data_IF_265336270833
#
_entry.id   IF_265336270833
#
_cell.length_a   1.000
_cell.length_b   1.000
_cell.length_c   1.000
_cell.angle_alpha   90.00
_cell.angle_beta   90.00
_cell.angle_gamma   90.00
#
_symmetry.space_group_name_H-M   'P 1'
#
loop_
_entity.id
_entity.type
_entity.pdbx_description
1 polymer ?
#
# COMPACT_ATOMS: atom_id res chain seq x y z
N UNK A 1 -6.79 2.08 11.73
CA UNK A 1 -5.92 0.92 11.07
C UNK A 1 -5.78 1.24 9.99
N UNK A 2 -4.48 0.43 9.41
CA UNK A 2 -4.46 0.51 8.04
C UNK A 2 -5.71 -0.14 7.56
N UNK A 3 -6.65 0.58 6.23
CA UNK A 3 -7.62 0.11 5.86
C UNK A 3 -7.07 -1.04 5.02
N UNK A 4 -6.74 -0.88 3.81
CA UNK A 4 -6.65 -1.25 2.52
C UNK A 4 -5.23 -1.33 1.56
N UNK A 5 -4.92 -2.07 1.48
CA UNK A 5 -3.47 -2.39 0.52
C UNK A 5 -3.38 -2.34 -1.00
N UNK A 6 -3.65 -1.55 -1.63
CA UNK A 6 -3.53 -1.77 -3.22
C UNK A 6 -2.39 -2.12 -4.21
N UNK A 7 -2.49 -3.08 -4.51
CA UNK A 7 -1.19 -3.19 -5.69
C UNK A 7 -0.97 -4.45 -6.26
N UNK A 8 0.22 -4.37 -7.34
CA UNK A 8 0.28 -5.60 -7.84
C UNK A 8 0.82 -6.59 -7.69
N UNK A 9 1.58 -7.11 -6.52
CA UNK A 9 2.79 -8.02 -6.70
C UNK A 9 2.56 -8.48 -4.95
N UNK A 10 2.64 -9.89 -4.65
CA UNK A 10 2.71 -10.54 -3.72
C UNK A 10 3.69 -10.21 -2.15
N UNK A 11 4.55 -9.61 -2.52
CA UNK A 11 5.34 -9.10 -1.70
C UNK A 11 4.82 -8.15 -0.38
N UNK A 12 4.10 -7.27 -1.04
CA UNK A 12 2.83 -6.78 0.20
C UNK A 12 2.16 -7.19 0.87
N UNK A 13 1.78 -8.72 1.36
CA UNK A 13 0.89 -9.37 1.59
C UNK A 13 1.50 -9.75 3.31
N UNK A 14 2.86 -9.94 3.10
CA UNK A 14 3.31 -10.09 4.77
C UNK A 14 3.64 -8.95 5.35
N UNK A 15 3.83 -7.79 4.52
CA UNK A 15 4.11 -6.63 4.91
C UNK A 15 2.82 -6.04 5.43
N UNK A 16 1.87 -6.31 5.02
CA UNK A 16 -0.03 -5.81 5.07
C UNK A 16 0.16 -6.53 6.51
N UNK A 17 -0.20 -7.60 6.31
CA UNK A 17 -0.42 -8.85 7.92
C UNK A 17 0.29 -8.17 8.73
N UNK A 18 1.79 -8.22 8.72
CA UNK A 18 2.86 -7.93 9.54
C UNK A 18 2.33 -6.28 10.55
N UNK A 19 1.52 -5.41 9.77
CA UNK A 19 1.49 -3.90 9.40
C UNK A 19 -0.17 -4.07 10.45
N UNK A 20 -0.92 -5.25 10.56
CA UNK A 20 -2.53 -5.07 10.88
C UNK A 20 -3.28 -4.12 9.99
N UNK A 21 -2.99 -4.53 8.46
CA UNK A 21 -4.22 -4.28 7.67
C UNK A 21 -5.18 -4.79 7.41
N UNK A 22 -6.23 -4.47 7.10
CA UNK A 22 -7.99 -4.87 7.34
C UNK A 22 -7.96 -5.69 5.95
N UNK A 23 -7.51 -5.56 4.57
CA UNK A 23 -7.52 -6.19 3.54
C UNK A 23 -6.66 -5.92 2.61
N UNK A 24 -6.12 -6.84 1.62
CA UNK A 24 -5.27 -6.42 0.61
C UNK A 24 -5.98 -7.01 -0.75
N UNK A 25 -5.18 -5.82 -1.74
CA UNK A 25 -6.41 -5.91 -2.99
C UNK A 25 -5.39 -5.74 -4.06
N UNK A 26 -5.75 -6.58 -4.61
CA UNK A 26 -5.00 -6.65 -6.24
C UNK A 26 -5.56 -6.31 -7.65
N UNK A 27 -5.15 -5.57 -8.50
CA UNK A 27 -5.91 -4.86 -9.31
C UNK A 27 -6.20 -6.22 -10.59
N UNK A 28 -6.57 -5.51 -11.30
CA UNK A 28 -6.82 -6.51 -12.85
C UNK A 28 -5.20 -6.52 -13.07
N UNK A 29 -4.85 -7.58 -13.71
CA UNK A 29 -3.62 -7.84 -14.90
C UNK A 29 -2.42 -8.45 -13.12
N UNK A 30 -2.65 -8.39 -11.84
CA UNK A 30 -1.54 -8.42 -11.31
C UNK A 30 -1.94 -10.29 -10.96
N UNK A 31 -0.42 -10.36 -10.48
CA UNK A 31 0.02 -11.80 -10.30
C UNK A 31 -0.71 -12.87 -9.93
N UNK A 32 -1.09 -14.09 -9.99
CA UNK A 32 -1.98 -14.74 -9.79
C UNK A 32 -1.45 -15.38 -8.26
N UNK A 33 -2.51 -14.86 -6.87
CA UNK A 33 -1.65 -14.70 -5.65
C UNK A 33 -2.19 -16.21 -5.06
N UNK A 34 -2.80 -17.14 -5.60
CA UNK A 34 -2.95 -18.39 -5.52
C UNK A 34 -2.39 -19.33 -5.75
N UNK A 35 -0.66 -18.90 -6.69
CA UNK A 35 -0.28 -19.92 -7.43
C UNK A 35 0.71 -20.03 -6.53
N UNK A 36 0.93 -21.62 -6.19
CA UNK A 36 2.01 -22.10 -5.37
C UNK A 36 3.07 -21.84 -4.75
N UNK A 37 3.62 -21.05 -5.90
CA UNK A 37 5.02 -20.50 -5.31
C UNK A 37 4.72 -19.05 -4.84
N UNK A 38 3.52 -18.56 -5.00
CA UNK A 38 3.27 -16.84 -4.56
C UNK A 38 2.70 -17.49 -2.70
N UNK A 39 1.74 -18.47 -2.49
CA UNK A 39 1.20 -19.15 -1.65
C UNK A 39 2.43 -19.25 -0.53
N UNK A 40 3.34 -20.00 -0.66
CA UNK A 40 5.26 -20.60 0.15
C UNK A 40 5.33 -19.13 0.40
N UNK A 41 5.47 -18.05 -0.82
CA UNK A 41 6.45 -16.72 -0.42
C UNK A 41 5.75 -15.89 0.68
N UNK A 42 4.60 -16.13 0.89
CA UNK A 42 3.86 -15.36 1.73
C UNK A 42 3.57 -15.61 3.20
N UNK A 43 4.78 -17.30 3.50
CA UNK A 43 4.75 -17.87 5.27
C UNK A 43 3.33 -17.47 5.88
N UNK A 44 2.35 -18.14 4.89
CA UNK A 44 0.83 -17.98 5.63
C UNK A 44 0.26 -16.51 5.70
N UNK A 45 0.33 -15.52 5.12
CA UNK A 45 -0.18 -14.34 5.08
C UNK A 45 -1.23 -14.17 4.86
N UNK A 46 -1.33 -15.29 3.37
CA UNK A 46 -2.46 -15.09 2.36
C UNK A 46 -3.89 -15.56 3.10
N UNK A 47 -3.86 -16.14 3.82
CA UNK A 47 -4.36 -16.88 5.06
C UNK A 47 -5.82 -16.45 6.16
N UNK A 48 -4.11 -14.97 6.51
CA UNK A 48 -4.69 -14.52 7.54
C UNK A 48 -5.82 -12.82 7.14
N UNK A 49 -5.63 -12.24 6.10
CA UNK A 49 -5.74 -10.91 5.41
C UNK A 49 -7.21 -11.62 4.36
N UNK A 50 -8.15 -11.23 4.28
CA UNK A 50 -9.31 -10.99 3.42
C UNK A 50 -8.35 -10.20 2.05
N UNK A 51 -8.80 -10.73 0.91
CA UNK A 51 -7.51 -10.60 -0.54
C UNK A 51 -8.95 -10.58 -1.72
N UNK A 52 -8.63 -9.66 -2.07
CA UNK A 52 -9.68 -8.86 -3.63
C UNK A 52 -8.79 -9.00 -4.71
N UNK A 53 -9.20 -10.00 -5.90
CA UNK A 53 -8.63 -9.87 -6.71
C UNK A 53 -9.12 -9.66 -7.62
N UNK A 54 -8.27 -8.88 -9.17
CA UNK A 54 -8.93 -8.26 -10.24
C UNK A 54 -9.88 -7.35 -10.22
N UNK A 55 -9.48 -6.66 -9.17
CA UNK A 55 -10.48 -5.22 -8.20
C UNK A 55 -10.23 -3.70 -9.94
N UNK A 56 -11.16 -3.08 -9.89
CA UNK A 56 -10.46 -1.51 -10.70
C UNK A 56 -10.36 -0.65 -9.72
N UNK A 57 -8.84 -0.48 -9.73
CA UNK A 57 -8.85 0.78 -8.50
C UNK A 57 -9.15 1.74 -8.40
N UNK A 58 -9.87 2.17 -9.22
CA UNK A 58 -10.47 3.70 -9.50
C UNK A 58 -11.94 3.62 -8.42
N UNK A 59 -12.45 2.39 -8.40
CA UNK A 59 -14.12 1.72 -7.71
C UNK A 59 -13.48 1.25 -6.67
N UNK A 60 -12.27 1.24 -5.96
CA UNK A 60 -11.80 1.04 -5.19
C UNK A 60 -11.58 2.45 -4.31
N UNK A 61 -10.48 2.90 -4.84
CA UNK A 61 -10.33 4.38 -4.41
C UNK A 61 -11.75 5.13 -3.68
N UNK A 62 -12.51 5.04 -4.70
CA UNK A 62 -13.76 5.47 -4.10
C UNK A 62 -14.42 5.24 -3.23
N UNK A 63 -14.82 3.89 -3.04
CA UNK A 63 -15.22 3.52 -2.03
C UNK A 63 -14.56 3.03 -0.13
N UNK A 64 -13.17 2.98 -0.42
CA UNK A 64 -12.16 3.73 0.53
C UNK A 64 -12.67 5.00 0.81
N UNK A 65 -12.70 6.18 0.05
CA UNK A 65 -13.27 7.39 0.42
C UNK A 65 -14.64 7.76 1.34
N UNK A 66 -15.11 6.97 0.79
CA UNK A 66 -16.81 7.09 1.29
C UNK A 66 -16.56 6.38 2.38
N UNK A 67 -15.43 5.43 3.01
CA UNK A 67 -15.59 4.74 4.08
C UNK A 67 -14.87 5.19 5.25
N UNK A 68 -14.83 6.76 4.91
CA UNK A 68 -13.74 7.43 5.66
C UNK A 68 -12.32 7.23 5.74
N UNK A 69 -12.22 6.34 4.74
CA UNK A 69 -10.00 6.34 4.54
C UNK A 69 -9.91 8.13 3.88
N UNK A 70 -8.36 7.72 4.29
CA UNK A 70 -7.68 9.00 2.95
C UNK A 70 -7.28 8.00 2.77
N UNK A 71 -6.40 8.21 1.34
CA UNK A 71 -5.67 7.59 0.24
C UNK A 71 -4.36 7.75 -0.12
N UNK A 72 -3.62 7.40 0.01
CA UNK A 72 -2.21 7.57 -0.14
C UNK A 72 -1.51 6.79 -1.19
N UNK A 73 -0.89 7.53 -2.33
CA UNK A 73 -0.10 6.88 -3.22
C UNK A 73 1.27 6.91 -2.78
N UNK A 74 2.36 5.89 -2.83
CA UNK A 74 3.67 5.75 -2.52
C UNK A 74 3.88 6.18 -3.78
N UNK A 75 4.75 7.28 -4.01
CA UNK A 75 5.61 7.56 -4.96
C UNK A 75 6.09 8.80 -4.12
N UNK A 76 7.87 8.36 -5.25
CA UNK A 76 8.80 8.87 -4.99
C UNK A 76 8.94 10.65 -5.24
N UNK A 77 8.21 11.49 -6.12
CA UNK A 77 7.53 12.22 -5.77
C UNK A 77 6.87 13.29 -4.95
N UNK A 78 6.50 12.57 -3.87
CA UNK A 78 5.48 13.20 -3.08
C UNK A 78 6.06 13.72 -1.95
N UNK A 79 5.11 13.82 -0.72
CA UNK A 79 5.25 14.34 0.25
C UNK A 79 6.28 13.32 1.94
N UNK A 80 7.20 13.87 2.10
CA UNK A 80 7.71 12.76 2.74
C UNK A 80 7.34 12.09 4.79
N UNK A 81 7.21 11.34 4.45
CA UNK A 81 6.33 10.60 5.72
C UNK A 81 7.25 11.44 6.77
N UNK A 82 7.90 11.37 7.47
CA UNK A 82 7.91 12.40 8.53
C UNK A 82 7.20 13.43 8.52
N UNK A 83 7.10 14.32 7.14
CA UNK A 83 6.06 15.72 7.17
C UNK A 83 5.14 15.57 7.42
N UNK A 84 4.55 14.36 7.30
CA UNK A 84 2.63 14.12 7.43
C UNK A 84 2.31 14.63 9.05
N UNK A 85 3.27 13.79 10.06
CA UNK A 85 2.85 13.92 11.17
C UNK A 85 2.16 12.77 11.78
N UNK A 86 2.09 12.80 13.15
CA UNK A 86 1.44 11.44 13.72
C UNK A 86 0.00 11.59 13.43
N UNK A 87 -0.52 12.61 13.75
CA UNK A 87 -2.03 13.15 13.57
C UNK A 87 -2.67 12.37 12.28
N UNK A 88 -1.98 12.49 11.18
CA UNK A 88 -2.18 12.05 9.90
C UNK A 88 -1.84 10.94 9.60
N UNK A 89 -1.15 10.35 10.07
CA UNK A 89 -0.64 8.98 9.83
C UNK A 89 -1.36 8.22 10.74
N UNK A 90 -2.18 8.24 12.06
CA UNK A 90 -3.05 7.95 12.30
C UNK A 90 -4.40 7.62 11.95
N UNK A 91 -5.42 8.43 11.09
CA UNK A 91 -5.99 7.62 10.02
C UNK A 91 -6.88 7.03 9.50
N UNK A 92 -7.62 6.36 9.47
CA UNK A 92 -7.73 5.66 8.28
C UNK A 92 -7.11 5.55 7.20
N UNK A 93 -6.33 4.46 6.66
CA UNK A 93 -5.69 4.73 5.47
C UNK A 93 -5.46 4.02 4.37
N UNK A 94 -5.61 4.22 3.20
CA UNK A 94 -5.47 3.34 2.23
C UNK A 94 -4.50 3.50 1.54
N UNK A 95 -3.46 2.57 1.28
CA UNK A 95 -2.23 2.36 0.96
C UNK A 95 -2.34 2.17 -0.62
N UNK A 96 -2.09 2.69 -1.96
CA UNK A 96 -1.77 2.75 -3.14
C UNK A 96 -0.53 2.06 -3.47
N UNK A 97 0.23 0.90 -4.18
CA UNK A 97 1.18 1.11 -4.85
C UNK A 97 1.49 0.60 -6.29
N UNK A 98 2.26 1.75 -6.96
CA UNK A 98 2.10 1.31 -8.15
C UNK A 98 2.98 0.33 -8.73
N UNK A 99 3.86 -0.13 -10.44
CA UNK A 99 3.78 -1.03 -10.61
C UNK A 99 5.33 -0.33 -10.47
N UNK A 100 6.22 -1.79 -10.47
CA UNK A 100 7.23 -1.53 -10.48
C UNK A 100 8.32 -1.16 -11.38
N UNK A 101 7.85 -1.31 -12.74
CA UNK A 101 8.62 -1.01 -14.06
C UNK A 101 7.99 0.77 -14.18
N UNK A 102 6.72 1.19 -14.48
CA UNK A 102 6.24 2.11 -14.76
C UNK A 102 5.80 2.81 -13.87
N UNK A 103 5.58 2.87 -12.59
CA UNK A 103 4.81 3.15 -11.21
C UNK A 103 3.48 3.42 -11.39
N UNK A 104 2.93 5.16 -11.34
CA UNK A 104 0.92 5.08 -11.83
C UNK A 104 1.08 5.36 -12.87
N UNK A 105 -0.07 5.33 -13.17
CA UNK A 105 -1.13 6.06 -14.41
C UNK A 105 -1.45 7.50 -13.36
N UNK A 106 -1.44 8.58 -14.12
CA UNK A 106 -1.65 9.58 -14.12
C UNK A 106 -3.24 9.61 -13.76
N UNK A 107 -4.17 9.05 -14.23
CA UNK A 107 -5.44 8.55 -13.46
C UNK A 107 -5.62 8.24 -11.94
N UNK A 108 -4.95 7.45 -11.55
CA UNK A 108 -4.68 6.94 -10.76
C UNK A 108 -4.22 8.24 -9.34
N UNK A 109 -3.11 8.64 -9.78
CA UNK A 109 -2.69 9.26 -8.60
C UNK A 109 -3.55 10.80 -8.68
N UNK A 110 -4.07 10.93 -9.64
CA UNK A 110 -5.45 12.12 -9.65
C UNK A 110 -6.58 11.81 -8.45
N UNK A 111 -6.52 10.81 -8.53
CA UNK A 111 -7.76 9.98 -7.20
C UNK A 111 -7.18 9.87 -5.77
N UNK A 112 -6.13 9.47 -5.44
CA UNK A 112 -5.17 10.18 -4.24
C UNK A 112 -5.41 11.22 -3.49
N UNK A 113 -5.77 11.17 -2.20
CA UNK A 113 -5.60 12.19 -1.38
C UNK A 113 -4.28 12.98 -1.53
N UNK A 114 -2.89 11.78 -1.28
CA UNK A 114 -2.08 12.64 -1.66
C UNK A 114 -1.24 11.73 -2.02
N UNK A 115 0.52 12.25 -2.60
CA UNK A 115 1.13 11.32 -2.93
C UNK A 115 2.50 11.19 -1.60
N UNK A 116 2.39 10.26 -1.20
CA UNK A 116 4.02 10.05 -0.38
C UNK A 116 5.11 9.10 -0.27
N UNK A 117 5.86 9.88 -0.13
CA UNK A 117 7.33 9.07 -0.05
C UNK A 117 8.45 8.55 0.91
N UNK A 118 8.92 7.95 0.80
CA UNK A 118 9.77 7.31 1.78
C UNK A 118 10.93 7.83 1.62
N UNK A 119 11.87 8.70 2.64
CA UNK A 119 12.60 9.75 2.45
C UNK A 119 13.81 8.76 2.08
N UNK A 120 15.09 9.08 1.69
CA UNK A 120 15.61 8.32 1.06
C UNK A 120 17.24 9.70 1.42
N UNK A 121 17.97 9.20 2.62
CA UNK A 121 19.01 9.86 2.89
C UNK A 121 20.48 9.21 2.92
N UNK A 122 20.60 8.51 2.12
CA UNK A 122 22.16 8.26 1.12
C UNK A 122 21.89 8.28 -0.15
N UNK A 123 23.35 7.95 -0.94
CA UNK A 123 23.16 7.92 -2.40
C UNK A 123 22.06 7.29 -3.24
N UNK A 124 21.32 6.79 -2.64
CA UNK A 124 20.73 5.20 -3.81
C UNK A 124 19.48 6.43 -4.10
N UNK A 125 19.31 5.91 -5.44
CA UNK A 125 17.88 6.52 -6.07
C UNK A 125 16.40 5.87 -5.91
N UNK A 126 16.36 4.95 -5.37
CA UNK A 126 15.12 4.31 -5.08
C UNK A 126 15.22 3.48 -4.17
N UNK A 127 14.54 2.97 -3.44
CA UNK A 127 14.19 1.74 -2.75
C UNK A 127 13.13 0.72 -3.53
N UNK A 128 13.46 -0.66 -2.60
CA UNK A 128 12.71 -2.16 -3.76
C UNK A 128 11.33 -1.25 -3.50
N UNK A 129 10.04 -1.61 -3.67
CA UNK A 129 9.10 -1.66 -3.70
C UNK A 129 8.56 -1.98 -3.04
N UNK A 130 8.95 -3.44 -1.99
CA UNK A 130 8.36 -4.36 -1.35
C UNK A 130 9.22 -3.25 0.17
N UNK A 131 9.90 -3.25 0.31
CA UNK A 131 10.87 -2.43 1.59
C UNK A 131 10.26 -0.99 1.34
N UNK A 132 9.81 -0.07 0.51
CA UNK A 132 9.01 0.99 0.49
C UNK A 132 7.78 1.00 1.48
N UNK A 133 6.87 -0.34 0.61
CA UNK A 133 5.48 -0.91 0.92
C UNK A 133 5.80 -0.92 2.76
N UNK A 134 7.06 -1.93 2.76
CA UNK A 134 6.81 -2.22 4.76
C UNK A 134 6.94 -0.96 5.34
N UNK A 135 7.45 0.16 5.17
CA UNK A 135 7.73 1.64 5.79
C UNK A 135 6.81 2.34 5.61
N UNK A 136 6.23 2.36 4.63
CA UNK A 136 4.81 2.97 4.48
C UNK A 136 3.50 2.45 5.39
N UNK A 137 3.37 1.49 5.25
CA UNK A 137 2.12 0.40 5.85
C UNK A 137 3.19 0.59 8.01
N UNK A 138 3.87 0.12 7.88
CA UNK A 138 4.32 0.42 9.50
C UNK A 138 4.38 2.21 10.19
N UNK A 139 4.79 3.12 8.82
CA UNK A 139 4.18 4.34 9.37
C UNK A 139 3.13 4.45 10.23
N UNK A 140 2.25 4.18 8.85
CA UNK A 140 0.56 4.55 9.97
C UNK A 140 0.14 3.47 10.91
N UNK A 141 0.83 2.11 10.47
CA UNK A 141 0.98 1.34 12.03
C UNK A 141 1.43 1.44 13.50
N UNK A 142 2.43 1.99 13.29
CA UNK A 142 2.95 2.72 14.56
C UNK A 142 2.29 3.92 14.86
N UNK A 143 1.50 4.90 14.15
CA UNK A 143 0.63 6.04 14.77
C UNK A 143 -0.45 5.45 15.25
N UNK A 144 -1.18 4.71 14.83
CA UNK A 144 -2.44 4.09 15.05
C UNK A 144 -2.18 3.36 16.09
N UNK A 145 -1.24 2.98 16.54
CA UNK A 145 -1.16 1.79 18.25
C UNK A 145 -0.23 2.82 18.94
N UNK A 146 -0.16 3.75 18.74
CA UNK A 146 0.55 4.70 19.52
C UNK A 146 0.02 5.16 20.75
#
# INVERSE_FOLDING_TARGET
>A
RIGRVIGQRRHRLRAADAAGADAVIFSKNSVDVYNPKVVRSTTGSLFHLPIVIEAEISEVIEQAKKHGHQVFAANAGGAQIPDLGSKVLSQPTTWVFGNEAWGFEPETLALADREVAVPIYGAAESLNLATAASVCLFSTAFAQNA
#
